data_IF_730031088686
#
_entry.id   IF_730031088686
#
_cell.length_a   1.000
_cell.length_b   1.000
_cell.length_c   1.000
_cell.angle_alpha   90.00
_cell.angle_beta   90.00
_cell.angle_gamma   90.00
#
_symmetry.space_group_name_H-M   'P 1'
#
loop_
_entity.id
_entity.type
_entity.pdbx_description
1 polymer ?
#
# COMPACT_ATOMS: atom_id res chain seq x y z
N UNK A 1 -9.06 -13.73 6.11
CA UNK A 1 -10.50 -13.05 6.38
C UNK A 1 -11.34 -12.13 5.51
N UNK A 2 -10.79 -11.68 4.23
CA UNK A 2 -11.33 -10.83 3.21
C UNK A 2 -12.45 -12.36 2.78
N UNK A 3 -12.19 -13.30 2.32
CA UNK A 3 -13.22 -14.35 1.76
C UNK A 3 -14.06 -14.65 2.69
N UNK A 4 -13.62 -14.56 4.39
CA UNK A 4 -14.68 -14.81 5.15
C UNK A 4 -16.11 -13.55 4.88
N UNK A 5 -15.30 -12.51 4.72
CA UNK A 5 -16.21 -11.38 4.96
C UNK A 5 -16.99 -11.10 3.25
N UNK A 6 -16.23 -11.42 2.28
CA UNK A 6 -17.09 -11.63 1.00
C UNK A 6 -18.25 -12.71 1.05
N UNK A 7 -17.93 -14.08 1.69
CA UNK A 7 -19.21 -14.88 1.76
C UNK A 7 -20.27 -14.67 2.60
N UNK A 8 -20.31 -13.51 3.80
CA UNK A 8 -20.85 -13.49 4.17
C UNK A 8 -21.75 -12.07 3.60
N UNK A 9 -21.36 -10.99 2.96
CA UNK A 9 -21.45 -9.69 2.53
C UNK A 9 -22.27 -9.75 1.59
N UNK A 10 -21.88 -10.54 0.26
CA UNK A 10 -22.43 -11.20 -0.96
C UNK A 10 -23.54 -11.50 -0.74
N UNK A 11 -24.36 -11.64 0.35
CA UNK A 11 -25.60 -12.02 0.53
C UNK A 11 -26.85 -11.11 0.71
N UNK A 12 -26.24 -10.01 0.51
CA UNK A 12 -27.14 -9.00 0.76
C UNK A 12 -27.52 -8.74 -0.71
N UNK A 13 -28.72 -8.66 -1.35
CA UNK A 13 -29.06 -8.39 -2.52
C UNK A 13 -29.27 -7.03 -3.12
N UNK A 14 -28.80 -5.69 -1.99
CA UNK A 14 -28.55 -4.35 -2.05
C UNK A 14 -27.28 -4.08 -2.17
N UNK A 15 -26.45 -4.93 -2.10
CA UNK A 15 -25.00 -5.13 -2.22
C UNK A 15 -24.04 -4.87 -1.25
N UNK A 16 -22.47 -4.45 -1.08
CA UNK A 16 -21.78 -4.30 0.27
C UNK A 16 -20.81 -3.01 -0.50
N UNK A 17 -20.28 -2.92 1.03
CA UNK A 17 -18.88 -2.33 1.09
C UNK A 17 -18.14 -2.77 1.82
N UNK A 18 -17.09 -3.27 1.71
CA UNK A 18 -16.12 -3.78 2.32
C UNK A 18 -14.34 -3.22 2.44
N UNK A 19 -14.27 -2.99 3.27
CA UNK A 19 -12.44 -2.18 3.43
C UNK A 19 -11.73 -3.21 3.85
N UNK A 20 -10.83 -3.47 3.40
CA UNK A 20 -9.18 -4.83 3.85
C UNK A 20 -8.02 -3.98 3.89
N UNK A 21 -7.23 -3.82 5.19
CA UNK A 21 -6.31 -3.20 5.67
C UNK A 21 -5.11 -4.23 5.90
N UNK A 22 -4.29 -3.76 4.86
CA UNK A 22 -2.88 -4.65 5.05
C UNK A 22 -1.72 -3.72 6.15
N UNK A 23 -2.46 -4.00 7.24
CA UNK A 23 -1.71 -2.62 8.45
C UNK A 23 -0.59 -2.91 9.35
N UNK A 24 0.01 -4.15 8.73
CA UNK A 24 1.44 -4.77 9.01
C UNK A 24 2.52 -4.16 8.06
N UNK A 25 2.40 -3.88 6.89
CA UNK A 25 2.92 -3.32 6.42
C UNK A 25 3.63 -1.99 6.91
N UNK A 26 3.03 -0.81 7.26
CA UNK A 26 3.36 0.08 8.02
C UNK A 26 4.24 -0.21 8.53
N UNK A 27 3.85 -0.99 9.99
CA UNK A 27 4.73 -1.50 11.14
C UNK A 27 6.07 -1.93 10.52
N UNK A 28 5.98 -2.91 9.46
CA UNK A 28 7.38 -3.45 9.37
C UNK A 28 8.58 -2.45 8.82
N UNK A 29 7.99 -1.52 8.03
CA UNK A 29 8.42 -0.04 7.59
C UNK A 29 9.29 0.45 8.69
N UNK A 30 8.53 0.73 9.60
CA UNK A 30 8.80 1.95 10.57
C UNK A 30 10.16 0.99 11.17
N UNK A 31 9.98 -0.61 11.45
CA UNK A 31 11.21 -1.01 12.16
C UNK A 31 11.98 -1.66 11.32
N UNK A 32 12.20 -0.79 10.04
CA UNK A 32 13.17 -1.23 9.04
C UNK A 32 13.51 -2.58 8.42
N UNK A 33 12.49 -3.45 8.62
CA UNK A 33 12.74 -4.97 8.56
C UNK A 33 11.99 -5.17 7.07
N UNK A 34 12.98 -5.49 6.12
CA UNK A 34 12.34 -5.88 4.50
C UNK A 34 11.78 -7.40 4.34
N UNK A 35 12.02 -8.15 5.21
CA UNK A 35 11.27 -9.36 5.28
C UNK A 35 10.20 -9.62 5.92
N UNK A 36 9.97 -8.70 6.64
CA UNK A 36 8.67 -8.28 7.07
C UNK A 36 7.61 -8.04 5.99
N UNK A 37 8.38 -6.56 5.83
CA UNK A 37 7.61 -5.61 4.88
C UNK A 37 7.14 -6.59 3.30
N UNK A 38 8.29 -7.40 2.78
CA UNK A 38 7.85 -8.34 1.84
C UNK A 38 6.85 -9.47 2.49
N UNK A 39 6.75 -9.80 3.43
CA UNK A 39 5.52 -10.98 3.73
C UNK A 39 4.39 -10.62 3.90
N UNK A 40 4.25 -9.10 4.63
CA UNK A 40 2.96 -8.75 4.77
C UNK A 40 2.47 -7.83 3.46
N UNK A 41 3.43 -7.92 2.75
CA UNK A 41 2.40 -7.03 0.94
C UNK A 41 1.90 -8.44 0.40
N UNK A 42 2.86 -9.58 0.37
CA UNK A 42 2.60 -10.76 0.08
C UNK A 42 1.18 -11.22 0.48
N UNK A 43 1.01 -11.01 1.74
CA UNK A 43 -0.16 -11.68 2.61
C UNK A 43 -1.41 -10.65 2.03
N UNK A 44 -1.33 -9.08 2.19
CA UNK A 44 -2.31 -8.20 1.37
C UNK A 44 -2.34 -8.67 0.14
N UNK A 45 -1.27 -9.08 -0.60
CA UNK A 45 -1.65 -9.52 -2.21
C UNK A 45 -2.47 -10.94 -2.25
N UNK A 46 -2.64 -11.76 -1.17
CA UNK A 46 -3.70 -12.87 -1.24
C UNK A 46 -5.03 -12.14 -0.97
N UNK A 47 -4.71 -11.49 -0.15
CA UNK A 47 -6.19 -10.72 -0.05
C UNK A 47 -6.99 -9.73 -1.01
N UNK A 48 -6.05 -8.87 -2.11
CA UNK A 48 -6.74 -8.35 -3.25
C UNK A 48 -6.79 -9.86 -4.18
N UNK A 49 -5.95 -10.76 -4.38
CA UNK A 49 -6.24 -11.58 -4.62
C UNK A 49 -7.50 -12.24 -4.97
N UNK A 50 -8.30 -12.50 -3.32
CA UNK A 50 -9.59 -13.22 -3.03
C UNK A 50 -10.68 -11.85 -3.42
N UNK A 51 -10.08 -10.47 -3.13
CA UNK A 51 -11.21 -9.79 -3.75
C UNK A 51 -11.38 -10.13 -5.35
N UNK A 52 -10.17 -9.91 -6.34
CA UNK A 52 -10.63 -9.91 -7.79
C UNK A 52 -10.88 -11.16 -8.46
N UNK A 53 -10.89 -12.59 -7.21
CA UNK A 53 -11.38 -13.74 -7.72
C UNK A 53 -13.01 -13.66 -7.65
N UNK A 54 -13.38 -13.20 -6.58
CA UNK A 54 -14.51 -12.51 -6.77
C UNK A 54 -15.31 -11.96 -7.22
N UNK A 55 -14.84 -10.43 -7.72
CA UNK A 55 -15.09 -9.65 -8.85
C UNK A 55 -15.01 -10.20 -9.86
N UNK A 56 -14.26 -11.49 -10.68
CA UNK A 56 -14.15 -12.32 -11.51
C UNK A 56 -15.58 -12.73 -11.88
N UNK A 57 -16.57 -13.24 -10.93
CA UNK A 57 -17.35 -14.22 -10.62
C UNK A 57 -18.65 -12.47 -10.94
N UNK A 58 -18.65 -11.79 -11.06
CA UNK A 58 -19.72 -10.81 -11.24
C UNK A 58 -19.09 -9.10 -11.85
N UNK A 59 -19.76 -9.16 -12.42
CA UNK A 59 -19.27 -7.90 -13.59
C UNK A 59 -20.04 -6.79 -12.90
N UNK A 60 -20.44 -6.86 -11.55
CA UNK A 60 -20.91 -5.72 -10.71
C UNK A 60 -20.38 -5.02 -9.48
N UNK A 61 -18.43 -5.84 -9.55
CA UNK A 61 -17.77 -5.55 -8.15
C UNK A 61 -16.74 -4.41 -8.35
N UNK A 62 -16.58 -3.42 -7.65
CA UNK A 62 -15.24 -2.79 -8.49
C UNK A 62 -14.58 -2.78 -7.04
N UNK A 63 -13.04 -3.16 -7.58
CA UNK A 63 -12.22 -3.51 -6.51
C UNK A 63 -10.96 -2.19 -6.83
N UNK A 64 -10.81 -1.47 -5.75
CA UNK A 64 -9.59 -0.27 -5.62
C UNK A 64 -8.36 -0.88 -4.72
N UNK A 65 -7.41 -0.47 -4.86
CA UNK A 65 -6.04 -0.96 -4.25
C UNK A 65 -4.95 0.43 -4.14
N UNK A 66 -5.41 0.87 -3.03
CA UNK A 66 -4.58 1.82 -2.83
C UNK A 66 -3.47 1.71 -1.39
N UNK A 67 -3.04 2.71 -1.07
CA UNK A 67 -1.89 3.08 0.10
C UNK A 67 -2.78 4.15 0.68
N UNK A 68 -2.45 4.52 2.27
CA UNK A 68 -2.51 5.82 3.15
C UNK A 68 -1.21 6.63 3.29
N UNK A 69 -0.25 6.13 3.23
CA UNK A 69 1.23 6.98 2.50
C UNK A 69 2.27 5.84 2.68
N UNK A 70 3.21 6.34 2.16
CA UNK A 70 4.79 5.57 1.60
C UNK A 70 5.02 6.05 3.83
N UNK A 71 5.80 4.58 3.82
CA UNK A 71 6.39 4.64 5.26
C UNK A 71 7.86 3.48 4.47
N UNK A 72 8.85 4.69 5.50
CA UNK A 72 10.25 4.29 5.91
C UNK A 72 11.03 4.25 4.50
N UNK A 73 10.69 5.00 3.76
CA UNK A 73 11.51 5.99 2.27
C UNK A 73 12.35 4.62 2.09
N UNK A 74 11.42 3.16 1.22
CA UNK A 74 12.27 2.32 1.01
C UNK A 74 13.16 1.92 -0.62
N UNK A 75 14.28 1.54 -0.36
CA UNK A 75 14.77 2.08 -1.81
C UNK A 75 15.61 0.58 -2.04
N UNK A 76 15.10 0.37 -3.27
CA UNK A 76 15.48 -1.00 -4.08
C UNK A 76 16.75 -1.10 -4.76
N UNK A 77 17.85 -1.38 -4.45
CA UNK A 77 19.18 -1.88 -5.17
C UNK A 77 19.76 -0.18 -4.62
N UNK A 78 20.70 0.26 -3.47
CA UNK A 78 21.10 0.55 -2.92
C UNK A 78 22.84 -0.06 -3.16
N UNK A 79 23.14 0.80 -4.49
CA UNK A 79 24.42 0.01 -4.41
C UNK A 79 25.83 0.98 -3.75
N UNK A 80 25.76 2.27 -2.88
CA UNK A 80 26.08 2.41 -1.75
C UNK A 80 25.71 3.66 -1.21
N UNK A 81 25.86 3.09 0.23
CA UNK A 81 25.81 4.72 1.48
C UNK A 81 27.38 5.10 1.80
N UNK A 82 28.10 3.91 1.69
CA UNK A 82 29.78 4.23 1.32
C UNK A 82 30.38 2.92 1.83
N UNK A 83 29.81 1.91 2.47
CA UNK A 83 30.24 0.35 2.23
C UNK A 83 28.87 -0.11 2.82
N UNK A 84 27.64 -0.35 2.00
CA UNK A 84 26.16 -1.17 1.92
C UNK A 84 26.80 -2.44 1.18
N UNK A 85 27.26 -3.46 1.68
CA UNK A 85 27.14 -4.45 1.14
C UNK A 85 25.90 -4.89 0.49
N UNK A 86 26.86 -4.93 -0.55
CA UNK A 86 25.48 -4.98 -2.65
C UNK A 86 24.56 -5.92 -2.23
N UNK A 87 22.89 -5.92 -2.48
CA UNK A 87 21.68 -6.76 -2.28
C UNK A 87 20.58 -5.87 -1.37
N UNK A 88 21.11 -5.88 -0.27
CA UNK A 88 19.82 -5.01 0.81
C UNK A 88 19.46 -3.96 0.33
N UNK A 89 17.72 -4.52 0.49
CA UNK A 89 17.25 -2.77 0.14
C UNK A 89 17.11 -1.94 1.99
N UNK A 90 17.38 -0.42 1.74
CA UNK A 90 17.59 0.47 2.46
C UNK A 90 16.27 1.16 2.55
N UNK A 91 15.77 1.34 4.24
CA UNK A 91 15.11 2.28 4.67
C UNK A 91 15.73 3.77 4.72
N UNK A 92 15.29 4.50 3.86
CA UNK A 92 16.04 6.05 4.28
C UNK A 92 15.42 7.20 4.78
N UNK A 93 13.94 6.98 5.40
CA UNK A 93 13.61 7.87 6.28
C UNK A 93 14.05 7.43 7.46
N UNK A 94 14.09 8.97 8.35
CA UNK A 94 14.97 8.93 9.52
C UNK A 94 16.25 8.93 10.09
N UNK A 95 17.31 8.91 8.52
CA UNK A 95 18.51 9.05 8.87
C UNK A 95 18.58 10.45 9.03
N UNK A 96 19.77 10.81 9.83
CA UNK A 96 19.96 11.89 10.61
C UNK A 96 21.55 12.21 10.03
N UNK A 97 22.24 13.09 9.54
CA UNK A 97 23.75 13.42 9.37
C UNK A 97 24.43 13.49 10.85
N UNK A 98 24.75 12.87 10.74
CA UNK A 98 26.27 13.00 12.03
C UNK A 98 27.24 14.42 11.53
N UNK A 99 27.25 15.23 12.29
CA UNK A 99 28.61 16.35 11.55
C UNK A 99 29.85 16.02 12.06
N UNK A 100 30.96 16.05 10.94
CA UNK A 100 32.08 15.74 11.22
C UNK A 100 32.72 15.63 9.50
N UNK A 101 34.45 14.90 9.55
CA UNK A 101 34.71 14.56 8.25
C UNK A 101 34.17 13.13 7.85
N UNK A 102 33.53 13.09 6.77
CA UNK A 102 33.55 11.69 6.40
C UNK A 102 31.48 11.84 6.01
N UNK A 103 30.67 13.06 6.40
CA UNK A 103 29.23 13.06 6.73
C UNK A 103 28.56 11.38 6.77
N UNK A 104 28.79 10.88 7.60
CA UNK A 104 28.42 9.80 8.10
C UNK A 104 26.58 9.89 9.04
N UNK A 105 26.31 8.54 8.01
CA UNK A 105 24.26 9.19 8.74
C UNK A 105 24.11 8.02 9.70
N UNK A 106 23.17 8.24 10.50
CA UNK A 106 22.91 7.52 11.65
C UNK A 106 21.70 7.52 11.92
N UNK A 107 20.83 6.27 12.08
CA UNK A 107 19.91 6.00 11.83
C UNK A 107 18.87 7.04 13.84
N UNK A 108 17.75 7.48 13.54
CA UNK A 108 17.01 8.22 14.56
C UNK A 108 16.27 6.94 15.12
N UNK A 109 16.42 5.49 14.84
CA UNK A 109 15.96 4.53 15.43
C UNK A 109 14.94 3.58 14.35
N UNK A 110 13.76 4.46 14.52
CA UNK A 110 12.40 3.98 13.55
C UNK A 110 12.67 4.95 12.10
N UNK A 111 12.07 4.17 10.90
CA UNK A 111 12.00 4.65 9.80
C UNK A 111 10.77 5.92 10.00
N UNK A 112 10.20 6.39 9.28
CA UNK A 112 8.77 7.43 9.69
C UNK A 112 8.24 7.33 7.84
N UNK A 113 7.00 8.03 8.19
CA UNK A 113 6.41 8.53 6.98
C UNK A 113 7.19 8.93 5.79
N UNK A 114 7.15 8.94 4.83
CA UNK A 114 7.51 10.04 3.73
C UNK A 114 6.56 10.37 2.57
N UNK A 115 6.46 11.62 1.77
CA UNK A 115 5.28 12.53 1.54
C UNK A 115 4.99 11.69 -0.37
N UNK A 116 5.50 10.78 -0.27
CA UNK A 116 6.01 10.33 -1.75
C UNK A 116 4.28 9.94 -1.80
N UNK A 117 3.76 10.51 -3.25
CA UNK A 117 2.26 9.88 -3.83
C UNK A 117 2.61 8.16 -4.30
N UNK A 118 1.48 7.68 -3.51
CA UNK A 118 0.96 6.20 -3.39
C UNK A 118 0.59 5.63 -4.76
N UNK A 119 0.74 4.32 -5.28
CA UNK A 119 0.12 4.35 -6.19
C UNK A 119 -1.71 3.96 -6.33
N UNK A 120 -2.52 4.49 -6.92
CA UNK A 120 -4.00 4.07 -6.99
C UNK A 120 -4.10 3.07 -8.08
N UNK A 121 -5.10 1.88 -7.92
CA UNK A 121 -5.21 1.04 -8.52
C UNK A 121 -6.61 0.33 -8.52
N UNK A 122 -7.51 0.31 -10.00
CA UNK A 122 -8.62 0.04 -9.67
C UNK A 122 -9.20 -1.28 -10.76
N UNK A 123 -9.97 -1.89 -10.14
CA UNK A 123 -10.53 -3.01 -11.29
C UNK A 123 -11.61 -3.49 -11.22
N UNK A 124 -12.75 -3.60 -12.34
CA UNK A 124 -14.52 -3.48 -12.17
C UNK A 124 -14.84 -2.25 -13.01
N UNK A 125 -16.60 -2.02 -12.89
CA UNK A 125 -17.23 -0.71 -13.57
C UNK A 125 -16.60 0.04 -12.49
N UNK A 126 -16.55 1.36 -13.48
CA UNK A 126 -16.02 2.76 -13.06
C UNK A 126 -14.56 2.78 -12.82
N UNK A 127 -13.51 1.88 -13.04
CA UNK A 127 -12.28 1.97 -12.67
C UNK A 127 -11.73 2.87 -13.71
N UNK A 128 -11.81 2.99 -14.51
CA UNK A 128 -11.38 4.31 -15.64
C UNK A 128 -11.20 5.24 -14.87
N UNK A 129 -11.95 5.46 -14.17
CA UNK A 129 -11.98 7.15 -13.41
C UNK A 129 -11.44 6.98 -12.19
N UNK A 130 -10.58 6.01 -12.13
CA UNK A 130 -9.59 6.05 -11.02
C UNK A 130 -7.69 5.99 -11.40
N UNK A 131 -8.24 5.72 -13.19
CA UNK A 131 -7.07 6.01 -13.56
C UNK A 131 -6.74 7.26 -14.79
N UNK A 132 -6.94 8.40 -14.29
CA UNK A 132 -7.51 9.45 -14.20
C UNK A 132 -6.06 10.25 -14.88
N UNK A 133 -5.01 9.75 -14.33
CA UNK A 133 -3.58 10.85 -13.73
C UNK A 133 -3.41 11.00 -12.08
N UNK A 134 -3.24 12.11 -11.58
CA UNK A 134 -2.62 12.11 -10.27
C UNK A 134 -4.30 12.51 -9.52
N UNK A 135 -4.57 11.87 -8.43
CA UNK A 135 -5.96 11.75 -7.77
C UNK A 135 -5.90 12.08 -6.39
N UNK A 136 -6.11 13.61 -5.95
CA UNK A 136 -6.10 13.35 -4.08
C UNK A 136 -6.95 12.58 -3.83
N UNK A 137 -6.30 12.05 -2.52
CA UNK A 137 -6.99 10.81 -1.73
C UNK A 137 -8.42 11.06 -1.31
N UNK A 138 -8.77 12.44 -0.99
CA UNK A 138 -10.02 12.85 -0.92
C UNK A 138 -11.30 12.86 -1.50
N UNK A 139 -10.49 12.73 -3.05
CA UNK A 139 -11.31 12.66 -3.90
C UNK A 139 -11.66 11.35 -4.69
N UNK A 140 -11.23 10.32 -4.14
CA UNK A 140 -11.29 8.50 -4.10
C UNK A 140 -12.69 8.34 -3.27
N UNK A 141 -13.12 9.15 -2.08
CA UNK A 141 -14.42 9.44 -1.26
C UNK A 141 -15.28 9.13 -2.60
N UNK A 142 -15.66 10.39 -2.85
CA UNK A 142 -16.61 11.06 -4.37
C UNK A 142 -16.54 9.71 -5.52
N UNK A 143 -15.65 9.11 -5.58
CA UNK A 143 -15.57 8.35 -6.93
C UNK A 143 -16.14 6.56 -6.55
N UNK A 144 -15.85 6.33 -5.18
CA UNK A 144 -16.67 5.52 -4.25
C UNK A 144 -18.14 5.70 -4.62
N UNK A 145 -18.08 6.70 -3.63
CA UNK A 145 -19.84 6.88 -3.85
C UNK A 145 -20.65 6.91 -5.40
N UNK A 146 -19.74 8.11 -5.92
CA UNK A 146 -20.56 7.97 -7.84
C UNK A 146 -20.03 6.22 -7.77
N UNK A 147 -19.46 5.15 -7.82
CA UNK A 147 -19.63 4.02 -8.06
C UNK A 147 -20.56 3.17 -7.55
N UNK A 148 -20.92 3.53 -6.04
CA UNK A 148 -22.37 2.68 -5.37
C UNK A 148 -23.32 3.01 -5.88
N UNK A 149 -23.51 4.33 -7.04
CA UNK A 149 -24.87 4.92 -7.17
C UNK A 149 -25.55 6.19 -6.24
N UNK A 150 -24.64 6.46 -4.99
CA UNK A 150 -25.36 7.34 -3.76
C UNK A 150 -24.74 8.66 -4.13
#
# INVERSE_FOLDING_TARGET
MTQKAIEILSKDDDGFFLMVEGGRIDHACHIRCYENTTAETLAFDVAVKAALDYASLSNDTLVIVTADHEAGGLVLGAVDFYNYSAGDPVFASGLALSHGPGYNLTSTGMATHTAVDVPLMASGPGAEKFSRGRTDNTEIFYLMKEGMGL
#
